data_IF_149653066610
#
_entry.id   IF_149653066610
#
_cell.length_a   1.000
_cell.length_b   1.000
_cell.length_c   1.000
_cell.angle_alpha   90.00
_cell.angle_beta   90.00
_cell.angle_gamma   90.00
#
_symmetry.space_group_name_H-M   'P 1'
#
loop_
_entity.id
_entity.type
_entity.pdbx_description
1 polymer ?
#
# COMPACT_ATOMS: atom_id res chain seq x y z
N UNK A 1 -7.05 0.85 -16.23
CA UNK A 1 -6.11 0.31 -17.41
C UNK A 1 -4.89 0.81 -16.91
N UNK A 2 -3.87 0.47 -16.42
CA UNK A 2 -2.63 0.72 -16.01
C UNK A 2 -1.83 1.19 -17.30
N UNK A 3 -1.39 2.28 -17.48
CA UNK A 3 -0.57 2.61 -18.77
C UNK A 3 0.55 2.37 -18.53
N UNK A 4 0.98 1.62 -19.43
CA UNK A 4 2.81 1.43 -19.64
C UNK A 4 3.36 1.98 -19.91
N UNK A 5 3.62 3.56 -19.09
CA UNK A 5 4.77 4.28 -18.49
C UNK A 5 5.66 3.38 -17.38
N UNK A 6 7.05 3.77 -18.07
CA UNK A 6 7.87 2.64 -17.07
C UNK A 6 8.05 3.85 -15.28
N UNK A 7 7.25 3.37 -14.57
CA UNK A 7 7.44 4.42 -13.68
C UNK A 7 8.29 3.83 -12.45
N UNK A 8 9.58 4.68 -12.45
CA UNK A 8 10.89 3.55 -11.64
C UNK A 8 11.18 4.34 -10.10
N UNK A 9 11.32 3.54 -9.09
CA UNK A 9 11.67 4.24 -8.29
C UNK A 9 12.80 3.72 -7.74
N UNK A 10 13.77 4.35 -7.09
CA UNK A 10 15.02 4.45 -6.30
C UNK A 10 14.68 3.95 -5.13
N UNK A 11 15.29 2.90 -4.21
CA UNK A 11 14.71 2.24 -2.84
C UNK A 11 15.57 1.77 -1.88
N UNK A 12 15.73 1.43 -0.92
CA UNK A 12 16.90 0.91 -0.03
C UNK A 12 15.96 -0.40 0.07
N UNK A 13 16.51 -1.95 -0.70
CA UNK A 13 15.42 -3.05 -0.77
C UNK A 13 15.75 -3.66 0.75
N UNK A 14 16.31 -3.36 1.69
CA UNK A 14 16.26 -4.05 3.05
C UNK A 14 14.92 -3.45 3.71
N UNK A 15 15.24 -2.15 3.34
CA UNK A 15 13.82 -0.99 3.88
C UNK A 15 12.40 -1.51 3.80
N UNK A 16 12.85 -1.60 1.65
CA UNK A 16 11.19 -1.92 1.41
C UNK A 16 10.83 -3.28 1.84
N UNK A 17 11.65 -4.52 1.66
CA UNK A 17 11.68 -6.00 2.12
C UNK A 17 11.07 -5.84 3.72
N UNK A 18 11.46 -5.53 4.73
CA UNK A 18 11.38 -4.71 6.07
C UNK A 18 9.61 -4.07 5.89
N UNK A 19 9.34 -3.46 5.37
CA UNK A 19 8.22 -2.93 5.68
C UNK A 19 6.89 -3.79 4.95
N UNK A 20 7.27 -4.29 3.91
CA UNK A 20 6.38 -5.77 3.44
C UNK A 20 6.24 -6.75 4.23
N UNK A 21 7.23 -6.91 5.09
CA UNK A 21 7.30 -8.15 6.00
C UNK A 21 6.13 -7.85 6.84
N UNK A 22 6.14 -6.35 7.53
CA UNK A 22 6.00 -6.13 8.68
C UNK A 22 3.96 -6.04 8.31
N UNK A 23 4.03 -5.27 7.32
CA UNK A 23 2.22 -5.36 6.40
C UNK A 23 2.09 -6.94 6.28
N UNK A 24 2.43 -7.74 5.91
CA UNK A 24 2.46 -9.01 5.55
C UNK A 24 2.19 -9.57 6.60
N UNK A 25 2.84 -10.00 8.13
CA UNK A 25 2.77 -9.90 9.25
C UNK A 25 1.23 -9.56 10.06
N UNK A 26 0.74 -8.42 9.78
CA UNK A 26 -0.08 -7.73 10.58
C UNK A 26 -1.47 -8.08 9.15
N UNK A 27 -1.38 -8.80 8.01
CA UNK A 27 -2.25 -9.48 7.71
C UNK A 27 -2.48 -10.50 7.81
N UNK A 28 -1.71 -11.47 8.09
CA UNK A 28 -1.87 -12.57 8.50
C UNK A 28 -2.06 -12.85 9.85
N UNK A 29 -2.49 -11.34 10.83
CA UNK A 29 -2.58 -11.71 12.07
C UNK A 29 -4.27 -11.36 11.70
N UNK A 30 -4.68 -10.47 11.18
CA UNK A 30 -5.95 -10.55 10.58
C UNK A 30 -6.45 -11.58 10.11
N UNK A 31 -6.15 -12.30 9.59
CA UNK A 31 -6.65 -13.97 8.66
C UNK A 31 -6.67 -15.05 9.24
N UNK A 32 -6.93 -15.29 10.80
CA UNK A 32 -6.88 -16.67 11.70
C UNK A 32 -7.59 -17.58 10.97
N UNK A 33 -8.19 -17.64 10.35
CA UNK A 33 -8.84 -18.69 9.50
C UNK A 33 -8.33 -18.84 7.93
N UNK A 34 -7.41 -18.27 7.97
CA UNK A 34 -6.78 -18.27 6.86
C UNK A 34 -7.25 -17.20 5.80
N UNK A 35 -6.69 -16.87 4.42
CA UNK A 35 -7.14 -15.46 3.40
C UNK A 35 -5.91 -15.61 2.01
N UNK A 36 -6.58 -14.10 1.63
CA UNK A 36 -5.70 -14.32 0.60
C UNK A 36 -5.68 -12.75 0.74
N UNK A 37 -3.37 -12.95 0.41
CA UNK A 37 -2.66 -11.38 0.89
C UNK A 37 -2.44 -11.27 -0.46
N UNK A 38 -2.87 -10.10 -1.29
CA UNK A 38 -2.73 -9.52 -2.57
C UNK A 38 -1.71 -8.62 -2.63
N UNK A 39 -0.81 -8.65 -3.69
CA UNK A 39 0.35 -7.52 -3.77
C UNK A 39 -0.09 -7.17 -4.95
N UNK A 40 -0.30 -5.53 -5.04
CA UNK A 40 -0.25 -4.91 -6.50
C UNK A 40 1.06 -4.05 -6.50
N UNK A 41 1.25 -4.15 -7.91
CA UNK A 41 2.56 -3.00 -8.43
C UNK A 41 1.75 -2.43 -9.58
N UNK A 42 2.32 -0.81 -9.70
CA UNK A 42 1.69 -0.52 -10.71
C UNK A 42 1.87 1.01 -10.77
N UNK A 43 2.08 1.63 -12.08
CA UNK A 43 2.02 3.65 -11.82
C UNK A 43 0.53 4.09 -11.96
N UNK A 44 0.60 5.22 -10.90
CA UNK A 44 -0.33 6.10 -10.34
C UNK A 44 -0.17 7.10 -10.90
N UNK A 45 -1.20 8.34 -11.52
CA UNK A 45 -1.32 9.20 -11.37
C UNK A 45 -2.09 10.33 -10.49
N UNK A 46 -1.42 10.72 -9.18
CA UNK A 46 -2.27 11.54 -8.43
C UNK A 46 -2.74 12.81 -8.51
N UNK A 47 -4.03 13.18 -9.02
CA UNK A 47 -4.24 14.84 -9.32
C UNK A 47 -4.22 15.49 -7.91
N UNK A 48 -4.20 16.71 -8.43
CA UNK A 48 -4.91 17.96 -7.20
C UNK A 48 -5.83 17.33 -6.04
N UNK A 49 -6.52 16.96 -6.27
CA UNK A 49 -7.73 16.68 -5.22
C UNK A 49 -7.04 15.65 -4.53
N UNK A 50 -7.10 14.85 -5.17
CA UNK A 50 -6.26 13.11 -4.03
C UNK A 50 -4.92 13.88 -3.07
N UNK A 51 -3.73 14.51 -3.90
CA UNK A 51 -2.82 15.15 -3.28
C UNK A 51 -2.59 16.07 -1.98
N UNK A 52 -3.67 17.14 -2.16
CA UNK A 52 -4.18 18.14 -1.66
C UNK A 52 -4.88 17.62 -0.16
N UNK A 53 -5.38 16.30 -0.28
CA UNK A 53 -6.13 15.84 0.80
C UNK A 53 -5.19 14.92 1.84
N UNK A 54 -3.95 14.68 1.47
CA UNK A 54 -3.00 13.59 1.70
C UNK A 54 -1.62 14.47 2.14
N UNK A 55 -1.74 15.67 1.76
CA UNK A 55 -0.53 16.61 1.63
C UNK A 55 0.58 16.05 1.22
N UNK A 56 0.82 15.61 -0.26
CA UNK A 56 1.27 15.24 -1.00
C UNK A 56 1.47 16.21 -2.27
N UNK A 57 2.85 16.30 -3.29
CA UNK A 57 2.67 16.50 -4.91
C UNK A 57 1.92 15.94 -5.38
N UNK A 58 0.94 16.57 -6.49
CA UNK A 58 0.53 15.67 -7.55
C UNK A 58 1.45 15.22 -8.67
N UNK A 59 1.25 14.26 -9.11
CA UNK A 59 2.47 13.44 -10.05
C UNK A 59 1.93 12.13 -10.58
N UNK A 60 3.07 11.62 -11.15
CA UNK A 60 3.11 9.89 -11.14
C UNK A 60 3.93 9.61 -10.15
N UNK A 61 2.98 8.40 -9.30
CA UNK A 61 3.71 7.57 -8.38
C UNK A 61 4.06 5.67 -9.00
N UNK A 62 5.11 5.07 -8.55
CA UNK A 62 4.80 3.67 -8.22
C UNK A 62 3.67 3.99 -7.38
N UNK A 63 2.97 2.75 -7.56
CA UNK A 63 2.14 2.09 -6.39
C UNK A 63 2.71 0.79 -5.83
N UNK A 64 2.66 0.43 -4.69
CA UNK A 64 2.60 -0.66 -4.26
C UNK A 64 1.76 -0.87 -3.21
N UNK A 65 0.44 -1.41 -3.49
CA UNK A 65 -0.50 -2.35 -2.29
C UNK A 65 -0.46 -3.30 -2.31
N UNK A 66 -1.05 -3.68 -0.80
CA UNK A 66 -1.11 -4.75 -0.01
C UNK A 66 -2.69 -4.58 0.70
N UNK A 67 -3.19 -5.80 0.50
CA UNK A 67 -4.49 -5.91 0.05
C UNK A 67 -4.44 -7.59 1.30
N UNK A 68 -5.39 -7.51 2.14
CA UNK A 68 -5.94 -8.26 2.84
C UNK A 68 -7.37 -9.14 2.75
N UNK A 69 -7.58 -9.87 3.25
CA UNK A 69 -9.32 -10.46 3.16
C UNK A 69 -9.45 -10.86 4.77
N UNK A 70 -8.70 -10.41 5.74
CA UNK A 70 -8.79 -10.66 6.91
C UNK A 70 -10.01 -9.51 7.69
N UNK A 71 -10.45 -9.74 8.99
CA UNK A 71 -10.85 -8.91 9.64
C UNK A 71 -10.90 -7.71 9.70
N UNK A 72 -9.80 -6.83 8.86
CA UNK A 72 -9.70 -5.26 9.08
C UNK A 72 -9.42 -4.45 10.08
N UNK A 73 -9.21 -3.45 10.80
CA UNK A 73 -8.53 -2.62 11.62
C UNK A 73 -9.66 -1.85 12.13
N UNK A 74 -9.96 -2.71 13.93
CA UNK A 74 -11.29 -2.10 14.32
C UNK A 74 -11.19 -1.03 14.19
N UNK A 75 -12.74 0.28 14.61
CA UNK A 75 -12.73 1.30 14.20
C UNK A 75 -11.61 2.27 14.99
N UNK A 76 -11.53 1.52 16.56
CA UNK A 76 -11.11 2.19 17.99
C UNK A 76 -9.28 2.84 17.25
N UNK A 77 -9.04 1.82 16.98
CA UNK A 77 -7.51 1.67 16.07
C UNK A 77 -6.83 2.76 15.14
N UNK A 78 -8.23 3.19 14.31
CA UNK A 78 -7.74 3.61 13.07
C UNK A 78 -7.09 4.72 13.35
N UNK A 79 -7.28 5.78 14.51
CA UNK A 79 -6.87 7.06 14.91
C UNK A 79 -5.68 6.33 14.67
N UNK A 80 -4.76 5.95 15.33
CA UNK A 80 -3.34 5.54 15.57
C UNK A 80 -2.71 5.14 14.45
N UNK A 81 -2.99 4.95 12.96
CA UNK A 81 -2.81 4.41 12.01
C UNK A 81 -2.39 5.41 10.81
#
# INVERSE_FOLDING_TARGET
TFEDESCVATVDPSQLTTAILNLALNARDAMPDGGKLIVETGATYLDEVYASANDIPPGHYVLIALSDTGTGIPPHLLARV
#
